data_IF_217391222149
#
_entry.id   IF_217391222149
#
_cell.length_a   1.000
_cell.length_b   1.000
_cell.length_c   1.000
_cell.angle_alpha   90.00
_cell.angle_beta   90.00
_cell.angle_gamma   90.00
#
_symmetry.space_group_name_H-M   'P 1'
#
loop_
_entity.id
_entity.type
_entity.pdbx_description
1 polymer ?
#
# COMPACT_ATOMS: atom_id res chain seq x y z
N UNK A 1 -14.44 -10.73 -11.09
CA UNK A 1 -14.45 -9.26 -10.44
C UNK A 1 -13.06 -8.98 -12.04
N UNK A 2 -13.32 -8.30 -12.71
CA UNK A 2 -12.62 -7.47 -13.65
C UNK A 2 -11.46 -6.90 -12.42
N UNK A 3 -10.26 -7.75 -13.16
CA UNK A 3 -8.96 -6.37 -12.48
C UNK A 3 -8.55 -5.66 -13.10
N UNK A 4 -9.02 -4.76 -12.93
CA UNK A 4 -9.10 -3.28 -12.88
C UNK A 4 -7.37 -3.30 -12.75
N UNK A 5 -6.45 -3.12 -12.70
CA UNK A 5 -5.06 -2.81 -12.58
C UNK A 5 -5.00 -1.14 -12.05
N UNK A 6 -5.05 -0.69 -10.83
CA UNK A 6 -5.05 0.39 -10.43
C UNK A 6 -3.97 1.05 -11.07
N UNK A 7 -4.51 2.46 -11.51
CA UNK A 7 -3.97 3.64 -12.30
C UNK A 7 -2.40 3.88 -11.15
N UNK A 8 -1.19 3.92 -11.80
CA UNK A 8 0.08 4.23 -11.41
C UNK A 8 -0.45 5.36 -10.18
N UNK A 9 -0.98 6.34 -10.38
CA UNK A 9 -1.54 7.59 -9.20
C UNK A 9 -1.68 6.98 -8.16
N UNK A 10 -2.90 6.09 -8.19
CA UNK A 10 -3.69 5.49 -7.19
C UNK A 10 -2.01 4.37 -5.87
N UNK A 11 -1.55 3.52 -7.24
CA UNK A 11 -0.47 2.89 -6.56
C UNK A 11 0.57 3.67 -5.39
N UNK A 12 0.56 4.78 -6.22
CA UNK A 12 1.94 6.18 -5.81
C UNK A 12 1.27 6.58 -3.95
N UNK A 13 -0.08 6.82 -4.12
CA UNK A 13 -0.89 7.44 -3.10
C UNK A 13 -0.78 6.30 -2.02
N UNK A 14 -1.08 5.04 -2.26
CA UNK A 14 -1.09 3.98 -1.47
C UNK A 14 0.02 3.16 -0.88
N UNK A 15 1.20 4.06 -1.45
CA UNK A 15 2.66 3.55 -0.98
C UNK A 15 3.14 5.05 -0.30
N UNK A 16 2.59 6.20 -0.49
CA UNK A 16 3.12 7.19 0.62
C UNK A 16 2.23 6.97 1.85
N UNK A 17 1.04 6.34 1.61
CA UNK A 17 0.78 6.31 2.98
C UNK A 17 0.80 5.31 3.91
N UNK A 18 1.30 3.92 3.38
CA UNK A 18 2.34 3.26 3.65
C UNK A 18 3.57 3.94 4.82
N UNK A 19 4.52 4.65 3.76
CA UNK A 19 5.29 5.78 4.68
C UNK A 19 4.80 6.25 5.50
N UNK A 20 3.73 7.78 5.54
CA UNK A 20 3.38 8.06 6.68
C UNK A 20 3.23 7.11 7.70
N UNK A 21 2.28 5.84 7.58
CA UNK A 21 2.24 5.48 8.83
C UNK A 21 3.55 4.44 8.99
N UNK A 22 4.01 4.49 8.33
CA UNK A 22 5.79 4.13 8.84
C UNK A 22 6.31 4.74 9.82
N UNK A 23 6.13 6.49 9.65
CA UNK A 23 6.72 7.98 9.87
C UNK A 23 6.39 7.63 11.29
N UNK A 24 4.80 7.12 11.63
CA UNK A 24 4.26 6.98 12.91
C UNK A 24 4.73 5.88 13.77
N UNK A 25 5.36 5.17 13.52
CA UNK A 25 6.28 3.75 14.27
C UNK A 25 5.38 3.14 13.66
N UNK A 26 4.46 2.47 13.13
CA UNK A 26 3.48 1.70 12.70
C UNK A 26 4.54 0.64 11.77
N UNK A 27 4.44 -0.76 12.54
CA UNK A 27 5.38 -1.72 11.62
C UNK A 27 4.78 -2.12 10.10
N UNK A 28 5.25 -1.91 9.13
CA UNK A 28 4.91 -2.03 7.54
C UNK A 28 4.62 -2.87 7.41
N UNK A 29 3.93 -3.97 7.88
CA UNK A 29 3.57 -5.11 7.60
C UNK A 29 2.20 -4.73 8.05
N UNK A 30 1.65 -3.77 9.27
CA UNK A 30 0.42 -3.35 9.77
C UNK A 30 -0.13 -2.07 8.72
N UNK A 31 1.10 -1.66 8.37
CA UNK A 31 0.21 -0.38 7.54
C UNK A 31 0.00 -0.80 5.86
N UNK A 32 0.75 -2.08 5.58
CA UNK A 32 0.46 -2.37 3.98
C UNK A 32 -1.09 -2.91 4.31
N UNK A 33 -1.41 -3.57 5.89
CA UNK A 33 -2.54 -4.26 6.05
C UNK A 33 -3.87 -3.32 6.05
N UNK A 34 -3.30 -2.22 6.67
CA UNK A 34 -4.47 -1.13 6.78
C UNK A 34 -4.70 0.41 5.97
N UNK A 35 -4.07 -0.32 4.17
CA UNK A 35 -4.19 0.00 3.13
C UNK A 35 -5.46 -0.98 2.43
N UNK A 36 -5.56 -1.71 3.09
CA UNK A 36 -5.88 -3.08 2.21
C UNK A 36 -5.36 -3.62 0.89
N UNK A 37 -4.10 -3.33 0.87
CA UNK A 37 -2.92 -4.37 0.01
C UNK A 37 -2.67 -5.33 0.85
N UNK A 38 -1.77 -6.73 0.03
CA UNK A 38 -1.01 -7.35 0.48
C UNK A 38 0.54 -7.06 0.69
N UNK A 39 0.99 -7.95 1.41
CA UNK A 39 2.43 -7.82 1.41
C UNK A 39 3.31 -8.06 0.00
N UNK A 40 2.84 -9.40 -0.28
CA UNK A 40 3.05 -9.68 -2.29
C UNK A 40 2.26 -8.26 -3.20
N UNK A 41 1.30 -7.75 -2.97
CA UNK A 41 0.90 -6.62 -3.69
C UNK A 41 2.30 -5.30 -3.44
N UNK A 42 2.30 -5.26 -2.05
CA UNK A 42 3.09 -3.62 -2.27
C UNK A 42 4.45 -4.18 -2.39
N UNK A 43 4.95 -5.35 -2.54
CA UNK A 43 6.52 -5.68 -3.45
C UNK A 43 6.44 -5.97 -4.69
N UNK A 44 5.37 -5.70 -5.31
CA UNK A 44 5.30 -5.84 -6.54
C UNK A 44 4.76 -4.52 -7.17
N UNK A 45 4.58 -3.69 -6.66
CA UNK A 45 4.09 -2.13 -6.97
C UNK A 45 5.75 -1.44 -7.17
#
# INVERSE_FOLDING_TARGET
MAIKRPKPEEIVMKLQQVEVLMGQGMPRIDAIRRIGATEQTYYRW
#
